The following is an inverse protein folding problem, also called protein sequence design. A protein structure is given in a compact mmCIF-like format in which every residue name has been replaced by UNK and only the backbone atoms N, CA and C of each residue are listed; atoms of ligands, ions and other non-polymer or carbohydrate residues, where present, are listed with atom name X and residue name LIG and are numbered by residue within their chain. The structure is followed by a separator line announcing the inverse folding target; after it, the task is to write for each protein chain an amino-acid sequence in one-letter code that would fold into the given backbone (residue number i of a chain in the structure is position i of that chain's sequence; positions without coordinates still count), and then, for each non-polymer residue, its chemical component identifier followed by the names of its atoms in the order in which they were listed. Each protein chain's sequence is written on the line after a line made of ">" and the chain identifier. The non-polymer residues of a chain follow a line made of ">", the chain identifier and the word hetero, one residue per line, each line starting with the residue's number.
data_IF_383616865747
#
_entry.id   IF_383616865747
#
_cell.length_a   1.000
_cell.length_b   1.000
_cell.length_c   1.000
_cell.angle_alpha   90.00
_cell.angle_beta   90.00
_cell.angle_gamma   90.00
#
_symmetry.space_group_name_H-M   'P 1'
#
loop_
_entity.id
_entity.type
_entity.pdbx_description
1 polymer ?
#
# COMPACT_ATOMS: atom_id res chain seq x y z
N UNK A 1 -4.27 -13.66 0.14
CA UNK A 1 -4.67 -12.87 -0.41
C UNK A 1 -5.16 -12.60 -1.62
N UNK A 2 -6.54 -12.87 -1.95
CA UNK A 2 -7.36 -12.47 -2.81
C UNK A 2 -7.54 -10.91 -4.33
N UNK A 3 -6.67 -10.31 -3.08
CA UNK A 3 -6.89 -8.87 -4.03
C UNK A 3 -5.44 -8.52 -4.04
N UNK A 4 -4.89 -7.47 -4.74
CA UNK A 4 -3.97 -6.70 -5.32
C UNK A 4 -4.66 -5.11 -4.67
N UNK A 5 -3.28 -4.63 -3.78
CA UNK A 5 -4.32 -3.49 -3.11
C UNK A 5 -2.76 -2.06 -3.90
N UNK A 6 -3.51 -1.29 -4.22
CA UNK A 6 -2.92 0.31 -4.95
C UNK A 6 -3.49 1.07 -4.40
N UNK A 7 -2.68 2.59 -4.49
CA UNK A 7 -3.07 3.53 -4.05
C UNK A 7 -2.91 4.77 -5.39
N UNK A 8 -3.48 5.71 -5.20
CA UNK A 8 -3.03 7.04 -6.04
C UNK A 8 -2.04 8.38 -5.46
N UNK A 9 -2.26 7.86 -3.84
CA UNK A 9 -1.05 8.54 -3.37
C UNK A 9 0.36 8.15 -3.27
N UNK A 10 1.34 8.60 -3.86
CA UNK A 10 2.42 8.41 -3.53
C UNK A 10 3.21 7.79 -2.24
N UNK A 11 2.73 9.05 -1.57
CA UNK A 11 3.37 9.23 -0.14
C UNK A 11 2.76 8.13 0.57
N UNK A 12 1.60 7.24 0.39
CA UNK A 12 1.28 5.86 1.11
C UNK A 12 1.81 4.78 0.21
N UNK A 13 1.50 4.90 -0.93
CA UNK A 13 2.79 3.98 -1.68
C UNK A 13 3.71 3.50 -1.64
N UNK A 14 4.96 4.68 -1.07
CA UNK A 14 5.96 4.54 -0.25
C UNK A 14 6.52 3.90 0.99
N UNK A 15 5.41 4.20 1.78
CA UNK A 15 5.46 4.04 3.07
C UNK A 15 4.81 2.37 3.06
N UNK A 16 3.93 2.35 2.03
CA UNK A 16 3.77 0.67 2.48
C UNK A 16 4.55 -0.55 1.55
N UNK A 17 5.85 0.42 0.70
CA UNK A 17 6.69 -0.07 0.40
C UNK A 17 7.74 -0.54 1.19
N UNK A 18 8.25 0.50 2.31
CA UNK A 18 9.00 0.53 3.15
C UNK A 18 8.91 -0.58 4.57
N UNK A 19 7.37 -0.84 4.52
CA UNK A 19 6.71 -2.05 5.86
C UNK A 19 6.38 -3.07 5.14
N UNK A 20 6.50 -3.59 3.77
CA UNK A 20 6.53 -4.26 3.25
C UNK A 20 7.03 -5.44 3.59
N UNK A 21 6.62 -6.71 4.15
CA UNK A 21 7.82 -8.05 4.30
C UNK A 21 8.09 -8.46 3.09
N UNK A 22 9.36 -8.84 3.04
CA UNK A 22 10.01 -9.18 1.99
C UNK A 22 11.92 -8.76 2.55
N UNK A 23 12.60 -9.24 1.51
CA UNK A 23 14.16 -9.46 1.80
C UNK A 23 14.20 -8.63 0.35
N UNK A 24 15.11 -7.61 0.59
CA UNK A 24 15.64 -6.52 -0.99
C UNK A 24 15.08 -5.31 -0.42
N UNK A 25 15.59 -4.33 -1.96
CA UNK A 25 15.20 -3.12 -2.14
C UNK A 25 13.23 -2.70 -1.81
N UNK A 26 12.54 -1.53 -1.22
CA UNK A 26 11.56 -1.27 -1.05
C UNK A 26 11.59 -0.91 -2.75
N UNK A 27 10.35 -1.03 -3.66
CA UNK A 27 10.31 -0.93 -4.70
C UNK A 27 8.31 -0.18 -4.96
N UNK A 28 8.45 0.67 -6.03
CA UNK A 28 7.19 1.21 -6.23
C UNK A 28 6.60 1.43 -7.21
N UNK A 29 5.56 0.63 -7.63
CA UNK A 29 5.39 0.70 -9.08
C UNK A 29 4.07 1.65 -9.68
N UNK A 30 3.97 2.18 -10.54
CA UNK A 30 3.09 2.82 -11.55
C UNK A 30 2.40 1.72 -12.30
N UNK A 31 1.50 1.58 -11.72
CA UNK A 31 -0.40 0.54 -12.37
C UNK A 31 -0.81 0.92 -12.61
N UNK A 32 -1.34 0.08 -14.01
CA UNK A 32 -2.98 0.67 -14.63
C UNK A 32 -3.69 -0.70 -13.93
N UNK A 33 -5.16 -0.51 -13.94
CA UNK A 33 -5.96 -1.61 -13.70
C UNK A 33 -5.86 -2.26 -14.76
N UNK A 34 -6.39 -3.52 -14.59
CA UNK A 34 -6.79 -4.35 -15.97
C UNK A 34 -8.36 -5.08 -16.14
N UNK A 35 -8.94 -4.27 -15.15
CA UNK A 35 -10.68 -4.76 -14.41
C UNK A 35 -11.30 -3.59 -13.59
N UNK A 36 -12.38 -4.11 -12.57
CA UNK A 36 -13.30 -3.27 -11.92
C UNK A 36 -11.84 -3.64 -10.54
N UNK A 37 -11.99 -2.35 -9.37
CA UNK A 37 -11.46 -2.09 -8.60
C UNK A 37 -12.55 -1.48 -7.61
N UNK A 38 -11.98 -1.74 -6.18
CA UNK A 38 -13.29 -0.83 -5.03
C UNK A 38 -12.24 -0.41 -4.00
N UNK A 39 -12.63 0.42 -3.41
CA UNK A 39 -12.29 1.13 -2.25
C UNK A 39 -11.47 0.16 -1.18
N UNK A 40 -10.54 0.09 -0.78
CA UNK A 40 -9.97 -0.70 0.08
C UNK A 40 -10.32 -0.48 1.64
N UNK A 41 -11.05 -1.61 2.03
CA UNK A 41 -11.83 -1.94 3.42
C UNK A 41 -10.71 -1.88 4.61
N UNK A 42 -9.92 -1.94 4.15
CA UNK A 42 -8.81 -1.56 5.42
C UNK A 42 -8.43 -0.17 5.86
N UNK A 43 -8.84 0.83 5.24
CA UNK A 43 -8.75 1.91 5.63
C UNK A 43 -9.81 2.75 5.19
N UNK A 44 -10.75 2.56 4.23
CA UNK A 44 -11.99 3.40 4.08
C UNK A 44 -12.71 3.60 5.23
N UNK A 45 -13.57 4.55 5.44
CA UNK A 45 -14.71 4.52 6.64
C UNK A 45 -13.64 3.97 7.54
N UNK A 46 -12.74 3.44 8.32
CA UNK A 46 -12.01 3.14 9.11
C UNK A 46 -11.92 4.24 10.36
N UNK A 47 -10.77 4.57 10.07
CA UNK A 47 -10.66 6.46 11.04
C UNK A 47 -11.49 7.60 10.83
N UNK A 48 -11.26 7.87 9.71
CA UNK A 48 -12.11 8.82 8.44
C UNK A 48 -13.56 8.18 7.47
N UNK A 49 -14.39 9.23 7.38
CA UNK A 49 -15.30 9.49 6.36
C UNK A 49 -14.46 9.17 4.80
N UNK A 50 -15.26 7.91 4.27
CA UNK A 50 -15.13 7.67 3.04
C UNK A 50 -13.70 7.20 2.88
N UNK A 51 -12.82 7.24 1.56
CA UNK A 51 -11.27 7.03 1.34
C UNK A 51 -10.47 7.98 0.90
N UNK A 52 -9.87 8.85 2.05
CA UNK A 52 -9.18 9.85 1.92
C UNK A 52 -7.89 9.80 1.83
N UNK A 53 -7.33 7.72 1.86
CA UNK A 53 -5.93 7.72 1.47
C UNK A 53 -6.07 7.06 -0.23
N UNK A 54 -7.46 7.48 -0.49
CA UNK A 54 -7.74 6.91 -2.12
C UNK A 54 -6.94 5.46 -2.23
N UNK A 55 -6.96 4.66 -1.37
CA UNK A 55 -6.15 2.98 -1.41
C UNK A 55 -7.62 2.47 -1.78
N UNK A 56 -7.14 1.30 -2.51
CA UNK A 56 -8.36 0.75 -3.59
C UNK A 56 -7.74 -1.02 -3.92
N UNK A 57 -8.30 -1.69 -4.04
CA UNK A 57 -8.17 -2.99 -4.16
C UNK A 57 -8.84 -4.08 -5.50
N UNK A 58 -8.26 -4.44 -6.08
CA UNK A 58 -8.50 -5.42 -7.16
C UNK A 58 -8.38 -7.05 -7.61
N UNK A 59 -9.34 -7.60 -7.49
CA UNK A 59 -8.68 -9.36 -7.70
C UNK A 59 -8.78 -9.46 -9.30
N UNK A 60 -8.76 -8.42 -10.04
CA UNK A 60 -8.30 -8.61 -11.73
C UNK A 60 -6.67 -7.95 -11.55
N UNK A 61 -6.19 -8.53 -12.20
CA UNK A 61 -4.17 -8.49 -12.41
C UNK A 61 -4.53 -6.84 -12.76
N UNK A 62 -3.06 -6.18 -12.26
CA UNK A 62 -2.70 -4.93 -11.90
C UNK A 62 -1.24 -5.08 -13.41
N UNK A 63 -1.48 -4.04 -14.69
CA UNK A 63 -0.44 -4.20 -15.60
C UNK A 63 0.49 -2.80 -14.84
N UNK A 64 1.93 -3.59 -14.54
CA UNK A 64 2.88 -2.47 -14.20
C UNK A 64 3.20 -1.89 -15.81
N UNK A 65 3.45 0.20 -15.41
CA UNK A 65 3.36 0.73 -16.53
C UNK A 65 4.70 1.55 -16.34
N UNK A 66 4.95 1.46 -15.09
CA UNK A 66 6.47 2.21 -14.76
C UNK A 66 7.03 2.01 -13.33
N UNK A 67 7.96 2.01 -12.96
CA UNK A 67 8.18 2.12 -11.27
C UNK A 67 8.59 3.66 -10.74
N UNK A 68 8.24 3.73 -9.93
CA UNK A 68 8.73 5.02 -9.43
C UNK A 68 10.10 4.92 -8.72
N UNK A 69 11.41 5.71 -8.81
CA UNK A 69 12.49 5.98 -8.84
C UNK A 69 12.51 5.96 -6.92
N UNK A 70 12.17 7.25 -6.93
CA UNK A 70 12.48 7.89 -5.16
C UNK A 70 10.98 8.13 -4.96
N UNK A 71 10.82 8.70 -3.87
CA UNK A 71 9.27 9.20 -3.29
C UNK A 71 10.19 9.89 -2.14
N UNK A 72 9.24 10.83 -1.74
CA UNK A 72 9.71 11.13 -0.07
C UNK A 72 9.52 10.09 1.13
N UNK A 73 10.61 9.72 1.90
CA UNK A 73 10.65 9.09 2.47
C UNK A 73 10.70 9.90 3.89
N UNK A 74 9.79 9.12 5.42
CA UNK A 74 9.31 9.38 6.17
C UNK A 74 10.48 9.41 6.67
N UNK A 75 10.65 9.73 8.51
CA UNK A 75 11.34 9.56 10.02
C UNK A 75 11.83 7.55 9.54
N UNK A 76 13.35 7.58 9.48
CA UNK A 76 13.53 6.25 9.97
C UNK A 76 12.83 5.60 11.00
N UNK A 77 13.47 6.15 12.19
CA UNK A 77 13.05 5.85 13.31
C UNK A 77 11.72 5.15 13.47
N UNK A 78 10.46 6.24 12.84
CA UNK A 78 9.06 6.12 12.33
C UNK A 78 8.62 4.73 11.70
N UNK A 79 9.64 4.41 10.68
CA UNK A 79 9.19 3.29 9.55
C UNK A 79 9.82 1.95 10.56
N UNK A 80 11.22 2.15 11.05
CA UNK A 80 11.24 0.86 12.06
C UNK A 80 9.93 0.71 13.38
N UNK A 81 9.60 1.36 13.84
CA UNK A 81 8.27 1.47 14.52
C UNK A 81 7.70 0.63 14.38
N UNK A 82 6.91 1.17 12.51
CA UNK A 82 6.06 0.54 12.05
C UNK A 82 6.54 -0.82 11.70
N UNK A 83 7.57 -1.56 10.99
CA UNK A 83 8.08 -2.33 10.27
C UNK A 83 7.60 -3.12 11.84
N UNK A 84 8.28 -2.73 12.58
CA UNK A 84 8.18 -3.97 14.22
C UNK A 84 6.48 -4.45 14.54
N UNK A 85 5.74 -3.13 14.86
CA UNK A 85 4.29 -3.85 14.52
C UNK A 85 3.90 -4.20 13.57
N UNK A 86 3.69 -3.84 12.09
CA UNK A 86 3.19 -5.10 11.45
C UNK A 86 3.82 -6.69 11.28
N UNK A 87 5.03 -6.81 12.08
CA UNK A 87 6.01 -8.01 12.10
C UNK A 87 4.74 -8.90 13.58
N UNK A 88 4.52 -8.02 14.10
CA UNK A 88 4.00 -8.08 15.47
C UNK A 88 2.23 -8.75 15.06
N UNK A 89 2.09 -8.11 14.23
CA UNK A 89 0.76 -8.73 13.03
C UNK A 89 -0.24 -7.28 13.02
N UNK A 90 0.15 -6.06 13.11
CA UNK A 90 -0.56 -5.05 13.24
C UNK A 90 -1.30 -4.61 12.11
N UNK A 91 -2.32 -4.69 11.25
CA UNK A 91 -2.58 -4.48 10.13
C UNK A 91 -2.71 -5.54 9.00
N UNK A 92 -3.81 -6.47 9.69
CA UNK A 92 -4.05 -7.99 9.12
C UNK A 92 -4.78 -7.13 8.13
N UNK A 93 -4.65 -7.61 6.96
CA UNK A 93 -5.38 -7.23 5.53
C UNK A 93 -6.97 -7.99 5.65
N UNK A 94 -7.88 -7.69 4.83
CA UNK A 94 -8.97 -8.16 5.26
C UNK A 94 -9.28 -8.15 3.44
N UNK A 95 -9.02 -9.44 3.81
CA UNK A 95 -9.41 -10.52 1.91
C UNK A 95 -10.64 -10.24 2.02
#
# INVERSE_FOLDING_TARGET
>A
MNHIYFTTQQKGAGLAAEIAKGEGRSRVYVVAPTGTFEDDPNVTNRKFPGNPTRSYRSARPLRIVGELESWESLDPAFIEELRRRVDAGMGEIIN
#
